data_IF_243570287209
#
_entry.id   IF_243570287209
#
_cell.length_a   1.000
_cell.length_b   1.000
_cell.length_c   1.000
_cell.angle_alpha   90.00
_cell.angle_beta   90.00
_cell.angle_gamma   90.00
#
_symmetry.space_group_name_H-M   'P 1'
#
loop_
_entity.id
_entity.type
_entity.pdbx_description
1 polymer ?
#
# COMPACT_ATOMS: atom_id res chain seq x y z
N UNK A 1 31.24 -6.79 17.90
CA UNK A 1 30.88 -7.05 19.26
C UNK A 1 29.97 -6.30 19.54
N UNK A 2 29.43 -4.92 19.51
CA UNK A 2 28.76 -4.00 19.89
C UNK A 2 27.38 -4.05 19.01
N UNK A 3 27.34 -4.58 17.79
CA UNK A 3 26.01 -4.43 17.14
C UNK A 3 24.94 -5.57 17.55
N UNK A 4 26.26 -7.24 17.74
CA UNK A 4 25.52 -8.21 18.26
C UNK A 4 24.63 -8.08 19.25
N UNK A 5 25.61 -7.69 20.20
CA UNK A 5 24.76 -7.25 21.91
C UNK A 5 23.41 -6.75 21.67
N UNK A 6 23.54 -5.47 21.02
CA UNK A 6 22.44 -4.37 21.24
C UNK A 6 21.14 -5.07 20.20
N UNK A 7 21.28 -5.98 19.08
CA UNK A 7 20.43 -6.75 18.28
C UNK A 7 19.88 -7.86 19.34
N UNK A 8 19.95 -8.18 20.24
CA UNK A 8 19.86 -9.08 20.70
C UNK A 8 19.02 -8.77 21.96
N UNK A 9 19.42 -7.37 22.31
CA UNK A 9 18.97 -6.19 23.91
C UNK A 9 17.55 -5.91 23.30
N UNK A 10 17.20 -5.95 21.80
CA UNK A 10 16.39 -5.14 21.48
C UNK A 10 15.49 -6.44 20.94
N UNK A 11 15.50 -7.76 20.65
CA UNK A 11 14.84 -8.75 20.60
C UNK A 11 14.03 -9.14 21.98
N UNK A 12 14.29 -8.74 23.17
CA UNK A 12 14.03 -9.45 24.62
C UNK A 12 12.42 -8.24 24.42
N UNK A 13 13.11 -6.67 24.05
CA UNK A 13 11.99 -5.40 24.60
C UNK A 13 11.02 -5.48 23.68
N UNK A 14 11.19 -5.65 22.39
CA UNK A 14 9.84 -5.76 20.86
C UNK A 14 9.18 -6.86 21.18
N UNK A 15 8.11 -6.70 21.28
CA UNK A 15 7.05 -8.77 21.35
C UNK A 15 7.29 -8.94 20.19
N UNK A 16 7.40 -10.19 20.20
CA UNK A 16 7.33 -10.90 19.13
C UNK A 16 6.56 -11.37 18.70
N UNK A 17 4.87 -11.07 18.54
CA UNK A 17 3.77 -11.20 18.27
C UNK A 17 3.30 -9.20 18.15
N UNK A 18 2.91 -8.88 17.25
CA UNK A 18 2.61 -7.36 16.47
C UNK A 18 1.60 -7.13 17.61
N UNK A 19 0.53 -5.53 17.69
CA UNK A 19 -0.03 -5.68 18.18
C UNK A 19 -1.57 -6.12 17.05
N UNK A 20 -1.52 -6.61 15.86
CA UNK A 20 -2.65 -7.26 15.31
C UNK A 20 -2.58 -8.63 15.27
N UNK A 21 -1.92 -9.32 16.14
CA UNK A 21 -2.07 -10.70 16.54
C UNK A 21 -0.87 -11.41 15.45
N UNK A 22 -0.16 -10.68 14.58
CA UNK A 22 1.09 -11.68 13.90
C UNK A 22 2.41 -11.71 14.62
N UNK A 23 2.90 -13.02 14.34
CA UNK A 23 4.10 -13.06 14.87
C UNK A 23 5.25 -12.87 13.41
N UNK A 24 6.34 -12.00 14.26
CA UNK A 24 7.19 -11.18 13.61
C UNK A 24 8.27 -12.37 12.84
N UNK A 25 8.33 -12.38 11.13
CA UNK A 25 9.43 -13.03 11.18
C UNK A 25 11.26 -13.54 11.43
N UNK A 26 11.27 -14.51 11.69
CA UNK A 26 12.87 -14.76 12.11
C UNK A 26 13.74 -13.71 11.60
N UNK A 27 13.79 -12.96 9.97
CA UNK A 27 14.48 -11.88 9.82
C UNK A 27 14.24 -10.94 9.91
N UNK A 28 13.01 -10.52 10.91
CA UNK A 28 12.83 -9.36 11.70
C UNK A 28 13.59 -8.22 12.13
N UNK A 29 14.15 -7.10 11.68
CA UNK A 29 14.99 -6.16 12.37
C UNK A 29 14.19 -5.33 13.43
N UNK A 30 14.57 -6.22 14.58
CA UNK A 30 14.08 -5.67 15.95
C UNK A 30 14.79 -4.44 16.24
N UNK A 31 15.99 -3.79 16.09
CA UNK A 31 16.94 -2.90 16.14
C UNK A 31 16.17 -1.70 15.60
N UNK A 32 16.07 -1.81 14.29
CA UNK A 32 15.57 -0.38 13.64
C UNK A 32 14.67 -0.24 13.52
N UNK A 33 13.32 -1.29 13.68
CA UNK A 33 12.12 -1.53 14.91
C UNK A 33 12.21 -0.73 16.11
N UNK A 34 12.38 -1.05 16.84
CA UNK A 34 12.87 -0.28 18.70
C UNK A 34 13.61 0.98 18.48
N UNK A 35 13.95 1.52 17.16
CA UNK A 35 14.81 2.24 17.19
C UNK A 35 13.88 4.17 16.94
N UNK A 36 12.99 2.87 15.56
CA UNK A 36 12.23 3.87 15.35
C UNK A 36 11.44 4.02 16.36
N UNK A 37 10.63 2.81 16.52
CA UNK A 37 9.46 3.06 17.56
C UNK A 37 9.62 4.10 19.15
N UNK A 38 10.88 3.94 19.08
CA UNK A 38 11.22 4.92 20.70
C UNK A 38 11.19 6.33 20.33
N UNK A 39 10.85 7.02 19.13
CA UNK A 39 10.34 8.42 18.59
C UNK A 39 8.53 8.55 18.46
N UNK A 40 8.51 7.29 17.51
CA UNK A 40 7.19 7.05 16.73
C UNK A 40 6.40 6.97 18.02
N UNK A 41 6.13 6.64 18.86
CA UNK A 41 5.16 6.28 20.10
C UNK A 41 4.50 7.77 20.33
N UNK A 42 5.87 8.73 20.55
CA UNK A 42 4.85 9.88 21.12
C UNK A 42 4.74 10.76 20.24
N UNK A 43 4.77 10.61 18.49
CA UNK A 43 4.39 11.45 18.00
C UNK A 43 2.45 10.91 17.60
N UNK A 44 2.60 9.30 17.65
CA UNK A 44 1.12 8.47 17.78
C UNK A 44 0.03 9.00 19.04
N UNK A 45 0.59 9.20 20.01
CA UNK A 45 -0.10 9.55 21.69
C UNK A 45 -0.41 11.00 21.13
N UNK A 46 0.26 11.97 20.60
CA UNK A 46 -0.23 13.42 20.58
C UNK A 46 -0.89 13.17 18.76
N UNK A 47 -0.99 12.47 17.87
CA UNK A 47 -2.13 12.14 16.91
C UNK A 47 -3.14 11.82 17.27
N UNK A 48 -3.58 10.49 18.71
CA UNK A 48 -4.63 10.16 19.07
C UNK A 48 -5.30 11.00 19.76
N UNK A 49 -4.90 12.37 20.71
CA UNK A 49 -5.51 12.69 21.00
C UNK A 49 -6.21 13.57 20.33
N UNK A 50 -5.37 14.49 19.01
CA UNK A 50 -6.34 15.28 18.25
C UNK A 50 -7.13 14.54 17.39
N UNK A 51 -7.13 12.91 16.96
CA UNK A 51 -8.33 12.30 16.41
C UNK A 51 -9.61 12.30 17.24
N UNK A 52 -9.10 12.16 18.66
CA UNK A 52 -9.99 11.73 19.63
C UNK A 52 -11.43 12.97 19.78
N UNK A 53 -10.25 14.35 19.86
CA UNK A 53 -11.32 15.79 19.41
C UNK A 53 -12.05 15.56 18.00
N UNK A 54 -11.77 15.33 16.97
CA UNK A 54 -11.81 15.56 15.69
C UNK A 54 -13.11 14.41 15.38
N UNK A 55 -13.30 13.75 15.93
CA UNK A 55 -14.55 12.52 16.19
C UNK A 55 -14.94 12.59 17.07
N UNK A 56 -14.78 13.41 18.22
CA UNK A 56 -15.80 13.80 18.91
C UNK A 56 -17.74 14.53 18.87
N UNK A 57 -18.59 13.75 19.34
CA UNK A 57 -19.60 14.47 18.62
C UNK A 57 -20.55 13.36 17.83
N UNK A 58 -20.24 12.12 18.11
CA UNK A 58 -21.08 11.42 17.33
C UNK A 58 -21.54 11.30 15.45
N UNK A 59 -21.21 12.17 15.17
CA UNK A 59 -21.34 12.40 13.80
C UNK A 59 -20.86 11.37 13.07
N UNK A 60 -21.31 10.78 11.63
CA UNK A 60 -20.53 10.22 10.79
C UNK A 60 -19.20 10.42 10.20
N UNK A 61 -18.35 10.04 9.64
CA UNK A 61 -16.99 10.35 9.47
C UNK A 61 -17.66 10.42 7.73
N UNK A 62 -17.57 11.81 7.58
CA UNK A 62 -17.41 12.55 6.53
C UNK A 62 -15.63 13.34 5.70
N UNK A 63 -16.19 12.89 4.41
CA UNK A 63 -14.46 13.39 3.40
C UNK A 63 -14.84 15.02 4.05
N UNK A 64 -13.88 15.46 3.69
CA UNK A 64 -13.32 16.99 3.96
C UNK A 64 -11.45 16.99 4.17
N UNK A 65 -11.71 18.53 3.76
CA UNK A 65 -9.86 18.82 3.65
C UNK A 65 -9.29 18.45 4.86
N UNK A 66 -9.84 18.89 6.39
CA UNK A 66 -9.14 18.39 7.13
C UNK A 66 -9.36 16.92 7.87
N UNK A 67 -10.07 16.53 7.45
CA UNK A 67 -9.99 14.66 7.72
C UNK A 67 -9.09 14.26 6.50
N UNK A 68 -8.68 14.88 5.30
CA UNK A 68 -7.88 14.12 4.48
C UNK A 68 -6.39 14.45 4.75
N UNK A 69 -6.42 15.38 5.84
CA UNK A 69 -5.00 15.79 6.30
C UNK A 69 -4.32 15.23 7.30
N UNK A 70 -5.17 15.06 8.13
CA UNK A 70 -5.12 13.85 9.12
C UNK A 70 -4.88 12.58 8.64
N UNK A 71 -5.84 11.95 7.92
CA UNK A 71 -5.71 10.59 7.25
C UNK A 71 -3.88 10.59 6.89
N UNK A 72 -3.62 11.96 5.89
CA UNK A 72 -1.88 11.98 5.82
C UNK A 72 -1.26 11.39 6.52
N UNK A 73 -1.63 12.18 7.50
CA UNK A 73 -0.47 12.40 9.21
C UNK A 73 -0.97 10.62 9.68
N UNK A 74 -1.71 10.26 9.43
CA UNK A 74 -2.14 8.63 9.45
C UNK A 74 -3.20 8.56 10.79
N UNK A 75 -4.05 7.69 10.61
CA UNK A 75 -5.21 6.90 11.67
C UNK A 75 -4.46 6.19 12.54
N UNK A 76 -4.79 6.62 14.10
CA UNK A 76 -4.66 5.85 15.28
C UNK A 76 -5.08 4.04 14.87
N UNK A 77 -4.85 3.71 15.79
CA UNK A 77 -5.21 1.57 15.82
C UNK A 77 -6.55 2.05 15.90
N UNK A 78 -7.26 2.31 17.24
CA UNK A 78 -8.15 2.70 18.01
C UNK A 78 -9.60 3.04 16.71
N UNK A 79 -8.72 3.81 16.30
CA UNK A 79 -9.83 4.87 15.02
C UNK A 79 -9.85 4.35 14.10
N UNK A 80 -9.44 2.89 13.29
CA UNK A 80 -9.15 2.94 11.78
C UNK A 80 -10.58 1.95 11.62
N UNK A 81 -11.33 1.41 12.05
CA UNK A 81 -12.47 0.42 11.67
C UNK A 81 -13.37 1.74 11.70
N UNK A 82 -13.56 2.71 12.44
CA UNK A 82 -14.80 4.00 12.37
C UNK A 82 -14.30 4.85 11.21
N UNK A 83 -12.87 5.17 10.64
CA UNK A 83 -12.83 6.11 10.00
C UNK A 83 -12.66 5.11 8.60
N UNK A 84 -12.21 4.05 8.36
CA UNK A 84 -11.80 3.42 7.28
C UNK A 84 -13.52 3.50 7.21
N UNK A 85 -14.36 2.52 7.35
CA UNK A 85 -16.19 2.36 6.88
C UNK A 85 -16.52 3.53 6.59
N UNK A 86 -16.39 5.16 7.26
CA UNK A 86 -16.55 6.16 7.05
C UNK A 86 -16.14 6.69 5.29
N UNK A 87 -14.64 6.71 5.36
CA UNK A 87 -14.12 6.98 4.21
C UNK A 87 -14.12 5.96 3.06
N UNK A 88 -14.20 5.03 2.83
CA UNK A 88 -14.51 3.88 2.02
C UNK A 88 -16.29 3.71 1.30
N UNK A 89 -16.96 4.28 1.81
CA UNK A 89 -18.57 4.61 2.08
C UNK A 89 -18.92 3.09 2.51
N UNK A 90 -18.42 1.99 2.84
CA UNK A 90 -18.88 0.65 4.07
C UNK A 90 -19.46 0.90 4.64
N UNK A 91 -19.61 2.16 5.47
CA UNK A 91 -21.10 2.48 6.36
C UNK A 91 -22.05 2.42 5.82
N UNK A 92 -22.18 3.26 4.83
CA UNK A 92 -23.23 3.67 4.33
C UNK A 92 -23.89 2.59 3.67
N UNK A 93 -22.71 1.86 2.52
CA UNK A 93 -23.82 0.86 2.58
C UNK A 93 -24.21 -0.36 2.99
N UNK A 94 -23.72 -0.54 4.33
CA UNK A 94 -24.21 -1.24 5.66
C UNK A 94 -25.85 -1.08 5.86
N UNK A 95 -25.58 0.93 6.75
CA UNK A 95 -26.33 1.15 6.75
C UNK A 95 -28.13 1.27 5.65
N UNK A 96 -27.67 1.15 4.71
CA UNK A 96 -28.42 0.58 3.58
C UNK A 96 -28.95 -0.23 3.19
N UNK A 97 -28.08 -1.59 3.91
CA UNK A 97 -28.66 -2.95 3.70
C UNK A 97 -28.41 -3.59 4.66
N UNK A 98 -29.72 -3.41 6.32
CA UNK A 98 -29.40 -4.04 7.75
C UNK A 98 -29.85 -5.78 7.14
N UNK A 99 -28.74 -6.39 7.85
CA UNK A 99 -29.08 -7.97 7.87
C UNK A 99 -28.70 -8.63 6.75
N UNK A 100 -28.03 -7.88 5.28
CA UNK A 100 -27.75 -8.13 4.02
C UNK A 100 -26.62 -9.52 3.84
N UNK A 101 -25.62 -9.18 5.15
CA UNK A 101 -24.53 -9.98 5.44
C UNK A 101 -24.50 -11.22 5.74
N UNK A 102 -25.56 -11.46 6.85
CA UNK A 102 -26.63 -12.63 7.52
C UNK A 102 -27.43 -13.17 6.77
N UNK A 103 -28.27 -12.85 5.59
CA UNK A 103 -28.54 -13.45 4.38
C UNK A 103 -27.95 -14.07 3.91
N UNK A 104 -26.44 -13.23 3.19
CA UNK A 104 -25.68 -13.98 1.90
C UNK A 104 -25.25 -15.28 2.62
N UNK A 105 -24.48 -15.16 4.29
CA UNK A 105 -24.32 -16.25 4.85
C UNK A 105 -25.03 -17.43 5.11
N UNK A 106 -26.25 -17.22 4.95
CA UNK A 106 -27.28 -18.25 4.72
C UNK A 106 -28.11 -19.10 3.51
N UNK A 107 -27.22 -17.71 2.83
CA UNK A 107 -27.95 -18.19 1.34
C UNK A 107 -27.32 -19.47 0.94
N UNK A 108 -27.41 -19.92 -0.55
CA UNK A 108 -26.54 -20.35 -1.07
C UNK A 108 -25.36 -19.80 -2.21
N UNK A 109 -24.57 -20.47 -2.19
CA UNK A 109 -23.25 -19.67 -3.12
C UNK A 109 -24.06 -18.93 -4.47
N UNK A 110 -23.64 -17.77 -4.58
CA UNK A 110 -24.09 -16.67 -5.43
C UNK A 110 -23.20 -16.77 -6.26
N UNK A 111 -22.88 -17.57 -8.05
CA UNK A 111 -21.98 -17.48 -8.65
C UNK A 111 -22.02 -15.90 -9.61
N UNK A 112 -22.81 -15.45 -9.37
CA UNK A 112 -23.20 -13.85 -9.90
C UNK A 112 -21.97 -13.02 -9.47
N UNK A 113 -22.12 -13.01 -7.59
CA UNK A 113 -21.43 -12.09 -6.62
C UNK A 113 -20.13 -13.18 -6.41
N UNK A 114 -19.92 -14.23 -6.48
CA UNK A 114 -18.24 -14.96 -6.85
C UNK A 114 -17.40 -14.17 -7.91
N UNK A 115 -18.65 -13.90 -9.04
CA UNK A 115 -18.10 -13.57 -10.34
C UNK A 115 -18.43 -11.11 -10.36
N UNK A 116 -18.92 -11.07 -9.40
CA UNK A 116 -18.28 -9.90 -9.02
C UNK A 116 -17.37 -9.29 -8.21
N UNK A 117 -16.85 -10.62 -6.86
CA UNK A 117 -15.87 -9.96 -6.22
C UNK A 117 -14.26 -10.80 -7.39
N UNK A 118 -15.09 -11.72 -8.51
CA UNK A 118 -13.87 -12.10 -9.64
C UNK A 118 -13.72 -10.86 -10.28
N UNK A 119 -14.46 -9.80 -10.41
CA UNK A 119 -14.06 -8.52 -11.25
C UNK A 119 -12.92 -7.69 -11.62
N UNK A 120 -12.81 -8.03 -13.21
CA UNK A 120 -11.55 -7.46 -13.83
C UNK A 120 -10.21 -7.58 -13.02
N UNK A 121 -10.04 -7.47 -12.13
CA UNK A 121 -8.77 -7.59 -11.21
C UNK A 121 -7.88 -8.88 -10.53
N UNK A 122 -9.10 -9.15 -10.02
CA UNK A 122 -9.15 -11.21 -9.31
C UNK A 122 -10.11 -11.92 -10.48
N UNK A 123 -10.17 -11.78 -12.22
CA UNK A 123 -11.09 -12.71 -13.30
C UNK A 123 -9.83 -13.88 -13.27
N UNK A 124 -9.57 -15.02 -14.37
CA UNK A 124 -8.53 -15.25 -14.59
C UNK A 124 -7.82 -14.82 -15.52
N UNK A 125 -8.59 -13.90 -16.18
CA UNK A 125 -7.21 -13.14 -17.20
C UNK A 125 -6.75 -12.07 -16.77
N UNK A 126 -7.26 -11.74 -14.90
CA UNK A 126 -6.27 -10.60 -14.23
C UNK A 126 -6.25 -9.39 -15.16
N UNK A 127 -7.17 -8.95 -16.23
CA UNK A 127 -7.45 -8.21 -17.23
C UNK A 127 -7.06 -6.82 -16.44
N UNK A 128 -7.17 -6.31 -15.21
CA UNK A 128 -7.18 -5.01 -14.27
C UNK A 128 -6.39 -5.09 -13.58
N UNK A 129 -5.45 -5.80 -13.10
CA UNK A 129 -4.13 -5.94 -12.36
C UNK A 129 -3.21 -5.56 -13.61
N UNK A 130 -3.33 -6.32 -14.60
CA UNK A 130 -1.98 -6.38 -15.77
C UNK A 130 -2.09 -4.76 -16.56
N UNK A 131 -3.48 -4.06 -16.56
CA UNK A 131 -3.52 -2.90 -16.91
C UNK A 131 -2.77 -1.76 -15.66
N UNK A 132 -3.07 -2.42 -14.61
CA UNK A 132 -2.41 -1.61 -13.93
C UNK A 132 -0.80 -1.46 -13.79
N UNK A 133 -0.33 -2.66 -13.82
CA UNK A 133 1.21 -3.03 -14.20
C UNK A 133 1.44 -2.14 -15.67
N UNK A 134 0.99 -2.08 -16.57
CA UNK A 134 1.15 -1.74 -17.08
C UNK A 134 1.06 -0.12 -17.19
N UNK A 135 -0.09 0.66 -16.64
CA UNK A 135 0.04 2.20 -16.05
C UNK A 135 1.30 2.32 -15.82
N UNK A 136 1.72 1.75 -14.40
CA UNK A 136 3.07 1.74 -13.87
C UNK A 136 4.28 1.80 -14.54
N UNK A 137 4.06 0.69 -15.67
CA UNK A 137 4.95 1.07 -16.85
C UNK A 137 5.24 2.59 -17.76
N UNK A 138 3.79 2.93 -18.03
CA UNK A 138 4.32 4.25 -18.69
C UNK A 138 4.63 5.26 -17.60
N UNK A 139 3.96 5.38 -16.27
CA UNK A 139 4.26 6.64 -15.33
C UNK A 139 6.20 5.90 -15.14
N UNK A 140 7.06 5.15 -15.04
CA UNK A 140 8.05 5.18 -14.67
C UNK A 140 8.55 5.19 -15.69
N UNK A 141 8.09 4.87 -17.35
CA UNK A 141 9.07 5.56 -18.58
C UNK A 141 8.79 6.84 -18.40
N UNK A 142 7.67 7.54 -18.00
CA UNK A 142 7.74 9.24 -18.04
C UNK A 142 8.66 9.72 -17.17
N UNK A 143 8.76 9.11 -15.81
CA UNK A 143 9.06 9.80 -14.39
C UNK A 143 10.88 9.01 -14.35
N UNK A 144 10.97 8.50 -14.74
CA UNK A 144 12.55 7.61 -14.48
C UNK A 144 12.31 6.70 -15.63
N UNK A 145 12.77 7.17 -16.68
CA UNK A 145 12.85 6.67 -18.39
C UNK A 145 14.16 5.99 -18.13
N UNK A 146 15.35 6.11 -17.19
CA UNK A 146 16.67 4.89 -16.83
C UNK A 146 16.28 3.71 -16.52
N UNK A 147 14.97 3.97 -15.81
CA UNK A 147 14.60 2.43 -14.77
C UNK A 147 13.73 1.75 -15.98
N UNK A 148 13.11 2.46 -16.62
CA UNK A 148 12.22 1.80 -18.07
C UNK A 148 13.31 1.21 -18.95
N UNK A 149 13.93 2.18 -19.45
CA UNK A 149 15.01 1.46 -20.33
C UNK A 149 16.02 0.29 -19.90
N UNK A 150 16.03 -0.23 -18.84
CA UNK A 150 16.56 -0.85 -18.36
C UNK A 150 15.77 -2.50 -18.11
N UNK A 151 14.13 -1.91 -17.83
CA UNK A 151 13.34 -2.89 -18.00
C UNK A 151 13.23 -3.36 -19.54
N UNK A 152 12.76 -2.50 -20.38
CA UNK A 152 12.68 -2.71 -21.56
C UNK A 152 14.04 -3.32 -22.21
N UNK A 153 14.90 -2.72 -22.03
CA UNK A 153 16.24 -3.83 -22.42
C UNK A 153 16.67 -5.59 -22.31
N UNK A 154 15.96 -5.39 -20.97
CA UNK A 154 15.98 -7.23 -20.82
C UNK A 154 14.66 -7.55 -20.95
N UNK A 155 13.72 -7.16 -21.55
CA UNK A 155 12.55 -7.82 -22.25
C UNK A 155 11.67 -7.94 -20.68
N UNK A 156 11.79 -7.67 -19.48
CA UNK A 156 11.65 -7.78 -18.54
C UNK A 156 9.83 -7.15 -18.78
N UNK A 157 8.85 -7.93 -17.98
CA UNK A 157 7.38 -7.76 -17.90
C UNK A 157 6.91 -7.11 -16.25
N UNK A 158 6.84 -6.13 -16.17
CA UNK A 158 6.47 -5.45 -15.11
C UNK A 158 6.06 -6.52 -13.99
N UNK A 159 4.76 -6.98 -14.63
CA UNK A 159 4.23 -8.21 -13.99
C UNK A 159 5.17 -9.50 -13.13
N UNK A 160 6.28 -9.65 -13.68
CA UNK A 160 7.06 -10.47 -12.88
C UNK A 160 7.75 -9.52 -11.28
N UNK A 161 7.85 -8.26 -11.57
CA UNK A 161 8.19 -7.60 -10.18
C UNK A 161 7.59 -7.00 -9.30
N UNK A 162 6.06 -6.79 -9.66
CA UNK A 162 5.27 -5.61 -9.32
C UNK A 162 3.77 -6.66 -8.65
N UNK A 163 3.96 -7.60 -9.32
CA UNK A 163 2.09 -8.07 -9.36
C UNK A 163 1.52 -8.51 -7.31
N UNK A 164 2.81 -8.72 -6.44
CA UNK A 164 2.36 -8.59 -5.10
C UNK A 164 1.92 -7.38 -4.25
N UNK A 165 2.28 -6.23 -4.65
CA UNK A 165 1.98 -4.88 -4.72
C UNK A 165 0.94 -4.35 -4.89
N UNK A 166 0.27 -4.82 -6.05
CA UNK A 166 -1.24 -4.93 -6.34
C UNK A 166 -1.98 -5.72 -6.31
N UNK A 167 -2.29 -6.84 -6.63
CA UNK A 167 -2.61 -7.61 -5.97
C UNK A 167 -3.05 -7.72 -4.31
N UNK A 168 -2.22 -7.74 -3.86
CA UNK A 168 -2.20 -7.71 -2.27
C UNK A 168 -2.04 -6.30 -1.26
N UNK A 169 -2.14 -5.48 -2.13
CA UNK A 169 -2.33 -3.82 -1.72
C UNK A 169 -1.00 -3.77 -1.06
N UNK A 170 0.17 -4.48 -1.57
CA UNK A 170 1.35 -4.28 -0.49
C UNK A 170 1.78 -4.91 0.74
N UNK A 171 0.13 -5.98 1.40
CA UNK A 171 0.32 -6.43 2.65
C UNK A 171 1.39 -7.45 2.99
N UNK A 172 1.57 -8.32 1.83
CA UNK A 172 2.44 -9.34 1.75
C UNK A 172 4.15 -8.77 1.36
N UNK A 173 4.47 -7.55 1.34
CA UNK A 173 5.48 -7.10 0.59
C UNK A 173 6.30 -5.33 1.94
N UNK A 174 5.46 -5.12 2.30
CA UNK A 174 5.72 -3.95 2.90
C UNK A 174 5.62 -4.02 4.83
N UNK A 175 6.18 -4.01 5.62
CA UNK A 175 6.16 -3.99 6.98
C UNK A 175 4.31 -3.09 6.93
N UNK A 176 3.49 -4.00 8.49
CA UNK A 176 2.43 -3.83 8.68
C UNK A 176 1.89 -2.00 8.85
N UNK A 177 2.95 -1.79 10.04
CA UNK A 177 2.47 -0.33 9.80
C UNK A 177 2.54 0.68 8.94
N UNK A 178 3.21 0.50 7.34
CA UNK A 178 3.44 1.09 6.58
C UNK A 178 2.15 0.67 5.45
N UNK A 179 1.58 -0.90 5.72
CA UNK A 179 0.85 -1.26 4.70
C UNK A 179 -0.74 -0.19 5.69
N UNK A 180 -0.64 -0.24 6.53
CA UNK A 180 -2.03 0.52 7.17
C UNK A 180 -2.10 1.89 6.71
N UNK A 181 -0.66 2.80 6.77
CA UNK A 181 -0.51 3.91 6.52
C UNK A 181 -1.20 4.34 5.26
N UNK A 182 -0.58 3.01 3.76
CA UNK A 182 -0.95 3.36 2.64
C UNK A 182 -2.63 3.02 2.59
N UNK A 183 -2.81 2.43 3.19
CA UNK A 183 -4.69 1.73 3.43
C UNK A 183 -5.52 2.86 3.78
N UNK A 184 -4.73 3.98 4.95
CA UNK A 184 -5.68 4.95 5.46
C UNK A 184 -5.67 5.75 4.09
N UNK A 185 -4.87 6.41 3.57
CA UNK A 185 -4.35 6.96 2.43
C UNK A 185 -5.93 6.42 1.15
N UNK A 186 -5.55 4.84 0.77
CA UNK A 186 -6.31 4.35 -0.34
C UNK A 186 -8.16 4.48 -0.04
N UNK A 187 -8.12 3.84 0.64
CA UNK A 187 -9.63 4.29 1.03
C UNK A 187 -10.12 5.75 0.84
N UNK A 188 -9.39 6.47 1.27
CA UNK A 188 -9.85 8.23 1.43
C UNK A 188 -10.01 8.91 -0.10
N UNK A 189 -8.73 8.47 -0.60
CA UNK A 189 -7.79 9.34 -1.97
C UNK A 189 -8.07 8.21 -3.37
N UNK A 190 -8.10 7.14 -2.79
CA UNK A 190 -8.69 5.89 -4.05
C UNK A 190 -7.34 4.76 -4.83
N UNK A 191 -7.38 4.61 -5.64
CA UNK A 191 -6.38 3.71 -6.17
C UNK A 191 -4.82 3.77 -6.49
N UNK A 192 -4.63 5.73 -6.86
CA UNK A 192 -4.05 6.32 -7.03
C UNK A 192 -2.81 6.26 -6.51
N UNK A 193 -3.44 6.02 -5.07
CA UNK A 193 -2.08 5.96 -3.82
C UNK A 193 -1.42 4.48 -4.10
N UNK A 194 -1.67 3.33 -4.71
CA UNK A 194 -0.56 2.70 -4.80
C UNK A 194 0.33 2.94 -6.40
N UNK A 195 -0.42 3.74 -7.13
CA UNK A 195 0.94 4.09 -8.02
C UNK A 195 1.94 5.41 -7.05
N UNK A 196 1.86 5.85 -6.32
CA UNK A 196 2.19 7.03 -5.71
C UNK A 196 3.51 5.83 -4.88
N UNK A 197 2.60 4.81 -4.51
CA UNK A 197 3.85 3.83 -3.49
C UNK A 197 4.92 3.44 -3.87
N UNK A 198 4.51 3.40 -5.15
CA UNK A 198 5.35 1.84 -6.58
C UNK A 198 6.26 3.18 -6.59
N UNK A 199 5.84 4.51 -7.59
CA UNK A 199 6.65 5.41 -7.92
C UNK A 199 7.71 5.58 -7.04
N UNK A 200 7.14 5.41 -5.87
CA UNK A 200 8.16 6.12 -4.76
C UNK A 200 9.19 5.08 -4.62
N UNK A 201 8.88 3.99 -4.39
CA UNK A 201 9.97 2.74 -3.85
C UNK A 201 10.64 2.13 -5.27
N UNK A 202 10.60 2.72 -6.20
CA UNK A 202 11.50 2.91 -7.53
C UNK A 202 12.36 3.57 -7.70
N UNK A 203 11.54 4.96 -6.97
CA UNK A 203 12.48 6.44 -6.98
C UNK A 203 13.36 6.36 -6.10
N UNK A 204 13.29 6.02 -4.94
CA UNK A 204 14.18 6.03 -3.96
C UNK A 204 15.54 5.17 -3.75
N UNK A 205 15.07 4.06 -4.51
CA UNK A 205 16.33 2.91 -5.18
C UNK A 205 16.28 2.78 -6.90
N UNK A 206 16.10 3.78 -7.14
CA UNK A 206 16.71 3.67 -8.48
C UNK A 206 18.24 3.32 -8.70
N UNK A 207 19.22 4.60 -7.83
CA UNK A 207 20.74 3.69 -8.48
C UNK A 207 21.06 2.37 -8.03
N UNK A 208 20.65 1.44 -6.88
CA UNK A 208 20.22 0.07 -6.80
C UNK A 208 20.06 -0.37 -8.20
N UNK A 209 18.32 -0.14 -8.48
CA UNK A 209 17.96 -0.81 -9.21
C UNK A 209 18.92 -0.79 -11.07
N UNK A 210 19.33 0.52 -11.37
CA UNK A 210 20.12 0.65 -12.59
C UNK A 210 21.62 -0.47 -12.52
N UNK A 211 22.13 -1.19 -11.16
CA UNK A 211 23.10 -1.97 -10.74
C UNK A 211 22.78 -2.94 -11.37
N UNK A 212 21.41 -3.56 -11.93
CA UNK A 212 21.11 -5.01 -12.58
C UNK A 212 21.69 -5.26 -14.02
N UNK A 213 22.24 -6.57 -14.07
CA UNK A 213 22.82 -6.93 -15.08
C UNK A 213 21.90 -8.03 -15.70
N UNK A 214 21.11 -8.44 -15.02
CA UNK A 214 20.08 -9.60 -15.54
C UNK A 214 19.31 -9.58 -15.04
N UNK A 215 17.95 -10.23 -15.57
CA UNK A 215 16.51 -10.48 -15.33
C UNK A 215 16.12 -11.21 -13.75
N UNK A 216 17.22 -11.67 -13.50
CA UNK A 216 17.38 -12.64 -11.94
C UNK A 216 17.72 -11.53 -10.68
N UNK A 217 18.57 -10.65 -11.08
CA UNK A 217 19.00 -9.57 -10.79
C UNK A 217 18.25 -8.03 -10.33
N UNK A 218 17.40 -8.12 -11.52
CA UNK A 218 16.36 -6.96 -11.61
C UNK A 218 15.66 -7.78 -10.21
N UNK A 219 14.61 -8.94 -10.47
CA UNK A 219 13.73 -9.15 -9.64
C UNK A 219 14.35 -9.47 -8.21
N UNK A 220 15.97 -9.16 -7.95
CA UNK A 220 16.03 -9.31 -6.40
C UNK A 220 16.12 -8.06 -6.02
N UNK A 221 16.32 -6.88 -6.88
CA UNK A 221 16.49 -5.63 -6.78
C UNK A 221 15.08 -5.03 -6.36
N UNK A 222 13.84 -5.38 -7.31
CA UNK A 222 12.56 -5.45 -6.72
C UNK A 222 12.13 -6.04 -5.37
N UNK A 223 12.50 -7.00 -4.56
CA UNK A 223 12.12 -7.75 -3.57
C UNK A 223 13.35 -6.91 -2.39
N UNK A 224 14.37 -6.59 -2.24
CA UNK A 224 15.01 -5.55 -2.02
C UNK A 224 14.76 -4.24 -1.40
N UNK A 225 13.71 -3.19 -2.76
CA UNK A 225 13.42 -2.08 -2.18
C UNK A 225 12.32 -2.20 -1.10
N UNK A 226 11.62 -3.43 -1.05
CA UNK A 226 10.42 -3.48 -0.30
C UNK A 226 10.96 -3.21 1.23
N UNK A 227 12.62 -3.81 1.71
CA UNK A 227 12.94 -3.77 2.94
C UNK A 227 13.93 -2.83 3.41
N UNK A 228 13.91 -3.04 4.64
CA UNK A 228 14.96 -2.29 5.37
C UNK A 228 14.12 -0.45 6.02
N UNK A 229 14.77 -0.09 6.37
CA UNK A 229 14.62 1.42 7.83
C UNK A 229 13.87 2.30 6.43
N UNK A 230 13.84 2.59 5.32
CA UNK A 230 13.03 3.14 4.85
C UNK A 230 11.44 2.77 4.51
N UNK A 231 11.37 1.76 4.71
CA UNK A 231 10.10 1.18 4.17
C UNK A 231 9.18 0.95 5.74
N UNK A 232 10.09 0.91 6.78
CA UNK A 232 9.93 0.55 8.46
C UNK A 232 9.45 2.03 8.95
N UNK A 233 10.30 3.29 8.48
CA UNK A 233 10.21 3.91 8.99
C UNK A 233 8.73 4.95 8.40
N UNK A 234 7.55 4.64 8.10
CA UNK A 234 6.19 4.48 8.12
C UNK A 234 5.79 6.29 7.92
N UNK A 235 6.35 6.98 8.77
CA UNK A 235 6.06 8.54 8.47
C UNK A 235 6.67 9.42 7.53
N UNK A 236 8.04 8.73 7.80
CA UNK A 236 9.27 9.57 6.40
C UNK A 236 8.92 8.95 4.77
N UNK A 237 8.71 7.64 4.92
CA UNK A 237 8.08 6.98 3.59
C UNK A 237 6.68 7.64 3.26
N UNK A 238 5.91 7.92 4.10
CA UNK A 238 4.42 8.31 3.44
C UNK A 238 4.63 9.98 2.98
N UNK A 239 5.28 10.88 3.98
CA UNK A 239 5.81 12.33 3.39
C UNK A 239 6.41 11.95 1.87
N UNK A 240 6.80 11.21 1.70
CA UNK A 240 7.88 11.14 0.20
C UNK A 240 6.88 10.40 -0.56
N UNK A 241 5.96 9.79 -0.46
CA UNK A 241 4.73 9.25 -1.59
C UNK A 241 3.63 10.34 -2.09
N UNK A 242 3.43 11.36 -0.92
CA UNK A 242 3.06 12.81 -1.62
C UNK A 242 3.86 14.08 -2.11
N UNK A 243 5.41 13.79 -2.13
CA UNK A 243 6.31 14.66 -2.50
C UNK A 243 6.99 14.41 -3.91
N UNK A 244 7.17 13.15 -3.79
CA UNK A 244 8.55 12.58 -5.04
C UNK A 244 7.44 12.21 -6.35
N UNK A 245 6.79 11.70 -6.25
CA UNK A 245 6.08 11.33 -7.38
C UNK A 245 5.61 12.31 -8.72
N UNK A 246 5.10 13.46 -7.80
CA UNK A 246 4.69 14.87 -8.20
C UNK A 246 3.00 14.55 -8.20
N UNK A 247 2.99 15.37 -9.29
CA UNK A 247 1.32 15.38 -9.54
C UNK A 247 0.55 13.91 -10.27
N UNK A 248 -0.31 13.42 -9.56
CA UNK A 248 -0.67 12.24 -9.82
C UNK A 248 -2.36 12.14 -9.74
N UNK A 249 -3.15 12.76 -10.99
CA UNK A 249 -4.52 13.20 -10.57
C UNK A 249 -5.18 12.17 -10.79
N UNK A 250 -6.29 11.65 -10.32
CA UNK A 250 -7.38 10.50 -10.88
C UNK A 250 -7.33 10.40 -11.82
N UNK A 251 -7.70 11.50 -12.51
CA UNK A 251 -8.55 11.48 -14.32
C UNK A 251 -7.08 11.56 -15.14
N UNK A 252 -5.73 11.58 -14.73
CA UNK A 252 -4.65 10.96 -15.47
C UNK A 252 -4.43 9.53 -15.75
N UNK A 253 -4.68 8.96 -14.19
CA UNK A 253 -4.98 7.42 -14.15
C UNK A 253 -5.94 6.80 -14.94
N UNK A 254 -7.48 7.29 -14.74
CA UNK A 254 -8.06 6.72 -15.52
C UNK A 254 -7.60 6.75 -17.37
N UNK A 255 -7.03 7.66 -17.61
CA UNK A 255 -6.97 8.03 -19.11
C UNK A 255 -5.79 7.24 -19.38
N UNK A 256 -5.18 6.91 -18.49
CA UNK A 256 -3.88 5.83 -18.68
C UNK A 256 -4.17 4.34 -18.38
N UNK A 257 -5.49 4.01 -17.63
CA UNK A 257 -6.02 3.05 -17.99
C UNK A 257 -6.80 2.41 -18.95
N UNK A 258 -7.46 3.52 -19.22
CA UNK A 258 -8.42 3.18 -20.68
C UNK A 258 -7.75 2.79 -22.09
N UNK A 259 -6.28 3.42 -21.87
CA UNK A 259 -5.25 3.05 -23.31
C UNK A 259 -4.53 1.54 -22.65
N UNK A 260 -4.08 1.48 -21.68
CA UNK A 260 -3.36 0.46 -21.71
C UNK A 260 -4.07 -1.17 -21.73
N UNK A 261 -5.40 -1.06 -21.16
CA UNK A 261 -6.28 -2.19 -21.10
C UNK A 261 -6.76 -2.22 -22.39
N UNK A 262 -6.90 -0.88 -23.54
CA UNK A 262 -7.45 -1.66 -24.84
C UNK A 262 -6.47 -2.07 -25.87
N UNK A 263 -4.46 -1.41 -25.39
CA UNK A 263 -3.70 -2.37 -26.01
C UNK A 263 -3.45 -3.74 -25.34
N UNK A 264 -4.27 -3.93 -24.22
CA UNK A 264 -3.84 -5.70 -23.74
C UNK A 264 -5.00 -5.84 -24.45
N UNK A 265 -6.13 -5.74 -24.62
CA UNK A 265 -7.13 -6.12 -25.49
C UNK A 265 -6.99 -6.78 -26.65
N UNK A 266 -6.10 -5.78 -27.53
CA UNK A 266 -5.81 -6.01 -29.01
C UNK A 266 -5.00 -6.92 -29.03
N UNK A 267 -3.87 -7.24 -28.50
CA UNK A 267 -2.74 -8.30 -28.19
C UNK A 267 -2.93 -9.87 -27.72
N UNK A 268 -4.86 -9.66 -26.86
CA UNK A 268 -5.22 -11.36 -27.15
C UNK A 268 -6.09 -11.37 -27.71
#
# INVERSE_FOLDING_TARGET
MESTGRAQAARDRVPRIDPYGFERPEDFDYAAYEEFFSTYLAILTRRAIKWSRLLKGGAGVQKSMTLKRYIRKGVPLEHRARVWMGVSGAQAQMDQNPGYYLHLLQGEKDDSLEEAIRTDYYSPSMLGLKTDQEVLGELVRTKLPAVAALMDSHGLLWTLVVSRWFICLFVDVLPVETVLRIWDCLFNEGSKIIFRVALTLIKQHQALILEATSVPDICEKFKEITRGSFVTECHTFMRKIFSEPGSLSRASIARLRERCRARLLAQG
#
